data_IF_687312909285
#
_entry.id   IF_687312909285
#
_cell.length_a   1.000
_cell.length_b   1.000
_cell.length_c   1.000
_cell.angle_alpha   90.00
_cell.angle_beta   90.00
_cell.angle_gamma   90.00
#
_symmetry.space_group_name_H-M   'P 1'
#
loop_
_entity.id
_entity.type
_entity.pdbx_description
1 polymer ?
#
# COMPACT_ATOMS: atom_id res chain seq x y z
N UNK A 1 6.43 -0.34 -15.58
CA UNK A 1 6.89 0.25 -14.17
C UNK A 1 5.89 -0.54 -13.22
N UNK A 2 6.76 -1.40 -12.27
CA UNK A 2 5.63 -2.21 -11.04
C UNK A 2 5.00 -1.13 -9.89
N UNK A 3 3.84 -1.53 -9.35
CA UNK A 3 2.58 -0.79 -8.52
C UNK A 3 3.37 -1.70 -7.56
N UNK A 4 3.72 -1.06 -6.50
CA UNK A 4 3.68 -2.07 -4.94
C UNK A 4 2.60 -1.14 -4.32
N UNK A 5 1.32 -1.64 -3.48
CA UNK A 5 0.23 -0.58 -2.92
C UNK A 5 0.78 -1.43 -1.35
N UNK A 6 0.83 -0.71 -0.39
CA UNK A 6 1.12 -0.70 0.85
C UNK A 6 -0.03 -0.15 1.57
N UNK A 7 -0.57 -1.55 2.62
CA UNK A 7 -2.22 -0.85 3.44
C UNK A 7 -1.58 -1.28 4.72
N UNK A 8 -1.47 -0.01 5.29
CA UNK A 8 -0.76 0.37 6.76
C UNK A 8 -1.89 1.54 7.63
N UNK A 9 -2.21 0.92 8.92
CA UNK A 9 -2.82 2.24 9.43
C UNK A 9 -1.83 2.97 9.88
N UNK A 10 -0.90 2.56 10.71
CA UNK A 10 0.28 3.35 11.10
C UNK A 10 1.14 4.25 10.45
N UNK A 11 1.13 5.52 10.01
CA UNK A 11 1.23 6.58 9.12
C UNK A 11 2.66 6.86 9.47
N UNK A 12 3.33 6.68 10.36
CA UNK A 12 4.94 6.53 10.38
C UNK A 12 5.45 5.23 9.82
N UNK A 13 4.83 3.95 10.46
CA UNK A 13 5.20 2.77 9.50
C UNK A 13 5.03 2.80 7.99
N UNK A 14 3.84 3.34 7.83
CA UNK A 14 3.46 3.35 6.43
C UNK A 14 4.90 4.22 5.58
N UNK A 15 5.18 5.23 5.97
CA UNK A 15 5.89 5.94 5.64
C UNK A 15 7.15 5.28 5.34
N UNK A 16 7.97 4.75 6.37
CA UNK A 16 8.83 4.22 6.49
C UNK A 16 9.23 2.64 5.28
N UNK A 17 7.86 2.17 5.08
CA UNK A 17 7.81 1.05 4.47
C UNK A 17 8.08 1.67 3.36
N UNK A 18 7.03 2.47 2.94
CA UNK A 18 7.50 3.02 1.33
C UNK A 18 8.84 3.73 1.14
N UNK A 19 9.26 4.22 1.67
CA UNK A 19 10.46 4.67 1.70
C UNK A 19 11.67 3.15 1.41
N UNK A 20 11.71 2.69 2.18
CA UNK A 20 12.43 1.22 2.61
C UNK A 20 12.26 0.34 1.14
N UNK A 21 10.68 0.04 0.77
CA UNK A 21 10.52 -0.13 -1.06
C UNK A 21 10.66 0.40 -2.03
N UNK A 22 10.86 1.88 -2.18
CA UNK A 22 11.32 2.38 -2.93
C UNK A 22 12.09 2.04 -4.32
N UNK A 23 11.91 2.03 -5.85
CA UNK A 23 13.18 1.83 -6.06
C UNK A 23 12.77 2.29 -8.00
N UNK A 24 13.59 2.45 -8.55
CA UNK A 24 13.26 3.30 -9.57
C UNK A 24 12.82 2.59 -10.85
N UNK A 25 12.14 1.66 -10.72
CA UNK A 25 11.67 0.70 -11.25
C UNK A 25 9.80 0.34 -10.95
N UNK A 26 9.67 0.83 -9.80
CA UNK A 26 8.37 0.56 -9.07
C UNK A 26 8.14 1.82 -8.50
N UNK A 27 6.37 2.42 -8.39
CA UNK A 27 5.84 2.96 -8.03
C UNK A 27 5.20 2.30 -6.46
N UNK A 28 5.19 3.13 -5.47
CA UNK A 28 4.63 2.85 -4.40
C UNK A 28 3.33 3.55 -4.42
N UNK A 29 1.77 3.20 -4.05
CA UNK A 29 0.75 3.48 -3.50
C UNK A 29 0.89 3.41 -2.17
N UNK A 30 0.53 4.10 -1.09
CA UNK A 30 0.39 3.97 0.24
C UNK A 30 -1.42 4.28 0.38
N UNK A 31 -1.42 3.22 1.00
CA UNK A 31 -3.06 3.18 1.26
C UNK A 31 -3.33 3.29 3.30
N UNK A 32 -3.98 3.98 3.89
CA UNK A 32 -4.25 3.78 5.33
C UNK A 32 -5.11 2.53 5.97
N UNK A 33 -6.41 2.26 4.73
CA UNK A 33 -7.14 0.87 4.99
C UNK A 33 -7.40 0.43 3.53
N UNK A 34 -8.63 -0.42 4.60
CA UNK A 34 -8.90 -1.18 3.29
C UNK A 34 -9.66 -0.50 2.38
N UNK A 35 -10.79 0.63 2.69
CA UNK A 35 -11.42 1.25 1.39
C UNK A 35 -10.68 2.10 0.31
N UNK A 36 -9.65 2.70 0.86
CA UNK A 36 -8.85 3.06 0.06
C UNK A 36 -7.82 2.16 -0.98
N UNK A 37 -7.53 1.36 -0.34
CA UNK A 37 -6.62 0.31 -1.11
C UNK A 37 -7.76 -0.58 -2.12
N UNK A 38 -9.15 -0.94 -2.03
CA UNK A 38 -9.98 -1.10 -2.84
C UNK A 38 -10.43 -0.55 -4.57
N UNK A 39 -10.27 0.68 -3.92
CA UNK A 39 -10.58 1.73 -4.79
C UNK A 39 -9.09 1.70 -5.78
N UNK A 40 -7.90 1.23 -5.23
CA UNK A 40 -6.68 1.57 -6.20
C UNK A 40 -6.37 0.23 -7.16
N UNK A 41 -7.08 -1.06 -6.01
CA UNK A 41 -7.14 -1.94 -6.87
C UNK A 41 -8.71 -1.90 -8.05
N UNK A 42 -9.26 -1.42 -8.16
CA UNK A 42 -10.70 -1.21 -8.88
C UNK A 42 -9.99 -0.49 -10.26
N UNK A 43 -9.02 0.38 -10.01
CA UNK A 43 -8.22 1.54 -10.89
C UNK A 43 -7.12 0.07 -11.62
N UNK A 44 -6.99 -1.18 -10.99
CA UNK A 44 -5.91 -1.59 -11.89
C UNK A 44 -4.29 -1.28 -11.77
N UNK A 45 -3.87 -2.26 -12.06
CA UNK A 45 -2.20 -1.98 -12.39
C UNK A 45 -1.47 -2.12 -11.07
N UNK A 46 -1.95 -2.85 -10.10
CA UNK A 46 -0.90 -3.35 -9.25
C UNK A 46 -0.96 -4.67 -8.77
N UNK A 47 1.11 -4.50 -8.62
CA UNK A 47 1.59 -5.72 -8.96
C UNK A 47 1.88 -6.96 -7.78
N UNK A 48 1.88 -5.83 -6.92
CA UNK A 48 2.06 -6.20 -5.34
C UNK A 48 1.51 -5.58 -4.70
N UNK A 49 1.03 -6.19 -2.92
CA UNK A 49 0.19 -6.28 -1.99
C UNK A 49 1.38 -6.45 -0.57
N UNK A 50 1.22 -5.22 -0.08
CA UNK A 50 1.67 -5.55 1.62
C UNK A 50 0.66 -5.05 2.16
N UNK A 51 0.19 -5.86 3.00
CA UNK A 51 -0.74 -5.81 3.77
C UNK A 51 -0.31 -5.93 5.32
N UNK A 52 -1.18 -5.18 6.01
CA UNK A 52 -1.35 -5.28 7.78
C UNK A 52 -2.33 -5.66 8.14
N UNK A 53 -2.24 -6.89 8.86
CA UNK A 53 -3.56 -7.50 9.66
C UNK A 53 -4.41 -6.67 10.32
N UNK A 54 -3.61 -5.34 10.93
CA UNK A 54 -4.47 -4.62 11.88
C UNK A 54 -4.92 -3.24 11.79
N UNK A 55 -5.74 -3.55 10.20
CA UNK A 55 -6.58 -2.47 9.65
C UNK A 55 -7.58 -2.22 10.33
N UNK A 56 -8.08 -0.80 10.83
CA UNK A 56 -9.07 -0.58 11.46
C UNK A 56 -10.90 -0.70 10.35
N UNK A 57 -10.67 -1.51 9.19
CA UNK A 57 -11.42 -1.63 9.06
C UNK A 57 -11.53 -2.94 7.86
N UNK A 58 -10.74 -3.90 8.36
CA UNK A 58 -10.49 -5.41 8.15
C UNK A 58 -10.48 -5.99 8.60
N UNK A 59 -9.84 -5.81 10.03
CA UNK A 59 -9.22 -7.20 11.14
C UNK A 59 -10.65 -8.31 11.20
#
# INVERSE_FOLDING_TARGET
MEQLLIIEDDIGLNQGLSKALKADDRQIISCHDLKAAREQLLCGGVSLILLDINLPDGS
#
